data_IF_320619098934
#
_entry.id   IF_320619098934
#
_cell.length_a   1.000
_cell.length_b   1.000
_cell.length_c   1.000
_cell.angle_alpha   90.00
_cell.angle_beta   90.00
_cell.angle_gamma   90.00
#
_symmetry.space_group_name_H-M   'P 1'
#
loop_
_entity.id
_entity.type
_entity.pdbx_description
1 polymer ?
#
# COMPACT_ATOMS: atom_id res chain seq x y z
N UNK A 1 -2.58 -28.21 16.35
CA UNK A 1 -2.46 -27.50 15.32
C UNK A 1 -0.96 -26.48 15.26
N UNK A 2 -0.59 -26.34 14.17
CA UNK A 2 0.20 -24.80 13.90
C UNK A 2 -0.33 -23.55 14.48
N UNK A 3 0.37 -22.54 15.20
CA UNK A 3 -0.30 -21.62 15.72
C UNK A 3 0.30 -20.39 14.39
N UNK A 4 -0.82 -19.78 13.63
CA UNK A 4 -0.90 -18.86 12.95
C UNK A 4 -0.97 -17.95 12.77
N UNK A 5 0.33 -17.64 14.35
CA UNK A 5 0.13 -16.25 14.96
C UNK A 5 1.50 -15.53 14.04
N UNK A 6 1.83 -14.25 13.39
CA UNK A 6 2.67 -13.72 12.81
C UNK A 6 4.18 -13.82 13.36
N UNK A 7 4.24 -13.82 14.28
CA UNK A 7 5.14 -13.89 15.58
C UNK A 7 5.97 -15.12 14.87
N UNK A 8 5.94 -16.20 14.84
CA UNK A 8 5.74 -17.73 14.41
C UNK A 8 6.56 -17.66 13.28
N UNK A 9 6.11 -16.93 11.92
CA UNK A 9 6.48 -16.82 10.63
C UNK A 9 7.60 -15.54 10.64
N UNK A 10 7.71 -14.83 11.53
CA UNK A 10 8.94 -13.89 11.98
C UNK A 10 10.14 -14.49 12.72
N UNK A 11 9.88 -15.37 13.46
CA UNK A 11 10.99 -16.34 14.16
C UNK A 11 11.50 -17.95 14.36
N UNK A 12 10.55 -18.44 12.94
CA UNK A 12 11.09 -19.46 12.91
C UNK A 12 12.07 -19.60 11.57
N UNK A 13 13.10 -20.30 12.04
CA UNK A 13 14.59 -20.44 11.34
C UNK A 13 13.65 -21.01 9.98
N UNK A 14 14.78 -20.61 8.34
CA UNK A 14 14.37 -20.79 7.17
C UNK A 14 14.60 -22.44 7.15
N UNK A 15 13.92 -23.00 6.80
CA UNK A 15 13.43 -24.19 6.38
C UNK A 15 14.70 -25.01 5.65
N UNK A 16 15.57 -25.79 6.17
CA UNK A 16 17.00 -26.57 5.86
C UNK A 16 16.25 -27.42 4.43
N UNK A 17 16.26 -26.40 3.19
CA UNK A 17 16.43 -26.59 1.65
C UNK A 17 17.87 -27.15 1.29
N UNK A 18 17.94 -27.90 0.27
CA UNK A 18 19.50 -28.45 -0.27
C UNK A 18 19.60 -27.17 -1.13
N UNK A 19 20.85 -26.70 -1.26
CA UNK A 19 21.44 -25.63 -2.01
C UNK A 19 21.03 -26.04 -3.94
N UNK A 20 20.98 -27.17 -4.07
CA UNK A 20 20.89 -27.67 -5.56
C UNK A 20 18.65 -27.48 -5.95
N UNK A 21 18.17 -27.84 -4.62
CA UNK A 21 17.02 -27.75 -4.61
C UNK A 21 16.25 -25.96 -4.63
N UNK A 22 17.30 -25.37 -4.29
CA UNK A 22 17.08 -23.44 -4.08
C UNK A 22 17.37 -23.23 -4.78
N UNK A 23 18.29 -23.65 -5.91
CA UNK A 23 18.63 -22.81 -7.11
C UNK A 23 17.62 -23.19 -8.21
N UNK A 24 17.33 -23.99 -8.47
CA UNK A 24 16.10 -24.87 -8.97
C UNK A 24 15.11 -24.14 -8.93
N UNK A 25 14.27 -24.22 -7.81
CA UNK A 25 13.24 -23.24 -7.63
C UNK A 25 13.52 -21.97 -7.63
N UNK A 26 14.12 -21.70 -7.61
CA UNK A 26 14.79 -19.67 -7.64
C UNK A 26 14.32 -19.75 -9.43
N UNK A 27 15.62 -20.87 -10.38
CA UNK A 27 15.42 -20.47 -11.74
C UNK A 27 14.14 -20.73 -11.94
N UNK A 28 12.83 -21.32 -11.76
CA UNK A 28 12.45 -21.93 -12.65
C UNK A 28 11.11 -20.58 -12.04
N UNK A 29 10.74 -20.01 -10.76
CA UNK A 29 9.91 -18.61 -10.73
C UNK A 29 10.57 -17.86 -11.98
N UNK A 30 11.99 -17.67 -11.77
CA UNK A 30 12.57 -16.15 -12.67
C UNK A 30 12.46 -16.56 -13.89
N UNK A 31 12.11 -17.72 -14.67
CA UNK A 31 11.71 -18.27 -15.90
C UNK A 31 10.34 -18.30 -16.16
N UNK A 32 9.56 -18.08 -15.25
CA UNK A 32 7.96 -17.70 -15.03
C UNK A 32 7.63 -16.09 -15.87
N UNK A 33 7.03 -15.88 -16.69
CA UNK A 33 7.11 -14.18 -17.08
C UNK A 33 5.49 -13.91 -16.26
N UNK A 34 6.33 -12.89 -15.59
CA UNK A 34 4.93 -11.92 -14.96
C UNK A 34 3.90 -10.99 -15.64
N UNK A 35 2.61 -11.19 -15.48
CA UNK A 35 1.85 -10.73 -16.50
C UNK A 35 1.08 -9.61 -15.14
N UNK A 36 1.07 -8.21 -15.12
CA UNK A 36 0.36 -7.30 -14.10
C UNK A 36 -0.82 -6.85 -15.11
N UNK A 37 -1.55 -8.67 -14.54
CA UNK A 37 -3.36 -8.25 -14.78
C UNK A 37 -3.89 -6.89 -14.27
N UNK A 38 -3.26 -6.43 -12.94
CA UNK A 38 -4.46 -5.49 -12.14
C UNK A 38 -4.19 -3.97 -12.86
N UNK A 39 -2.78 -4.07 -13.31
CA UNK A 39 -2.09 -3.29 -14.05
C UNK A 39 -1.80 -1.87 -13.03
N UNK A 40 -1.60 -2.05 -11.61
CA UNK A 40 -0.42 -1.37 -10.82
C UNK A 40 0.88 -0.74 -11.44
N UNK A 41 1.37 -1.32 -11.77
CA UNK A 41 2.77 -0.63 -12.75
C UNK A 41 2.06 0.75 -13.47
N UNK A 42 2.98 1.50 -12.61
CA UNK A 42 2.78 3.10 -13.71
C UNK A 42 4.07 3.50 -14.12
N UNK A 43 3.98 3.66 -15.47
CA UNK A 43 5.02 4.01 -16.54
C UNK A 43 6.29 4.91 -15.76
N UNK A 44 7.43 4.99 -15.97
CA UNK A 44 8.31 6.15 -15.10
C UNK A 44 7.71 7.62 -16.13
N UNK A 45 6.94 7.87 -17.31
CA UNK A 45 6.74 8.92 -17.69
C UNK A 45 5.22 9.26 -17.20
N UNK A 46 4.72 8.37 -17.04
CA UNK A 46 3.15 8.60 -16.40
C UNK A 46 3.18 8.89 -14.56
N UNK A 47 4.14 8.48 -13.91
CA UNK A 47 4.72 9.08 -12.55
C UNK A 47 5.24 10.56 -12.48
N UNK A 48 3.82 10.88 -11.24
CA UNK A 48 3.90 12.13 -11.05
C UNK A 48 4.44 12.52 -9.49
N UNK A 49 5.61 12.48 -9.45
CA UNK A 49 6.09 12.71 -8.24
C UNK A 49 5.48 13.49 -7.06
N UNK A 50 5.32 13.03 -6.07
CA UNK A 50 4.58 13.85 -5.09
C UNK A 50 5.24 14.51 -4.14
N UNK A 51 5.16 16.03 -4.79
CA UNK A 51 6.29 17.21 -4.55
C UNK A 51 5.84 17.13 -2.91
N UNK A 52 6.83 17.39 -1.67
CA UNK A 52 6.59 18.06 -0.57
C UNK A 52 6.06 19.23 -0.91
N UNK A 53 5.00 20.09 0.12
CA UNK A 53 4.58 21.44 0.07
C UNK A 53 5.44 21.84 1.01
N UNK A 54 7.09 22.05 0.37
CA UNK A 54 8.27 22.90 1.64
C UNK A 54 7.60 23.80 1.48
N UNK A 55 7.08 24.24 2.57
CA UNK A 55 6.76 25.91 2.81
C UNK A 55 8.21 27.05 2.87
N UNK A 56 8.67 26.50 2.40
CA UNK A 56 9.94 27.37 2.08
C UNK A 56 10.59 26.83 1.02
N UNK A 57 10.90 27.73 -0.28
CA UNK A 57 11.49 28.09 -1.36
C UNK A 57 11.18 27.29 -3.10
N UNK A 58 10.74 28.52 -3.58
CA UNK A 58 10.96 29.11 -4.72
C UNK A 58 11.47 28.28 -5.98
N UNK A 59 10.40 27.95 -6.69
CA UNK A 59 11.13 27.72 -8.58
C UNK A 59 11.55 26.28 -8.44
N UNK A 60 10.54 25.98 -9.42
CA UNK A 60 11.39 24.81 -10.84
C UNK A 60 9.81 25.01 -11.46
N UNK A 61 9.50 26.33 -12.23
CA UNK A 61 8.52 26.39 -13.43
C UNK A 61 8.71 24.78 -14.06
N UNK A 62 7.77 23.65 -14.55
CA UNK A 62 7.75 23.18 -16.14
C UNK A 62 6.60 22.85 -16.09
N UNK A 63 5.06 23.97 -16.54
CA UNK A 63 3.91 23.68 -17.21
C UNK A 63 3.20 22.80 -16.58
N UNK A 64 1.96 23.32 -16.27
CA UNK A 64 0.89 22.99 -16.40
C UNK A 64 0.37 21.90 -17.37
N UNK A 65 -0.34 20.82 -16.90
CA UNK A 65 -1.77 20.43 -17.97
C UNK A 65 -2.62 21.16 -17.08
N UNK A 66 -4.04 21.73 -17.36
CA UNK A 66 -5.17 21.96 -16.79
C UNK A 66 -5.83 20.70 -16.39
N UNK A 67 -5.91 20.23 -14.80
CA UNK A 67 -6.93 19.38 -14.22
C UNK A 67 -8.51 20.05 -14.95
N UNK A 68 -8.78 19.22 -15.28
CA UNK A 68 -10.49 19.81 -15.56
C UNK A 68 -10.97 19.48 -14.16
N UNK A 69 -10.88 20.78 -13.34
CA UNK A 69 -12.07 21.16 -12.37
C UNK A 69 -13.42 20.93 -12.51
N UNK A 70 -13.81 20.19 -13.10
CA UNK A 70 -15.17 19.80 -12.69
C UNK A 70 -15.69 21.00 -11.36
N UNK A 71 -15.59 22.33 -11.48
CA UNK A 71 -16.18 23.24 -10.14
C UNK A 71 -17.73 23.50 -9.73
N UNK A 72 -17.88 23.13 -8.43
CA UNK A 72 -19.14 23.52 -7.96
C UNK A 72 -20.52 23.98 -9.03
N UNK A 73 -21.30 22.88 -7.90
CA UNK A 73 -22.55 23.92 -8.22
C UNK A 73 -22.98 23.63 -6.25
N UNK A 74 -23.10 25.29 -6.44
CA UNK A 74 -23.17 25.68 -4.56
C UNK A 74 -24.82 25.43 -4.73
N UNK A 75 -25.55 24.82 -3.58
CA UNK A 75 -27.12 24.92 -3.43
C UNK A 75 -27.62 23.97 -2.13
N UNK A 76 -27.49 24.20 -1.17
CA UNK A 76 -28.40 24.03 0.24
C UNK A 76 -28.01 22.86 0.68
N UNK A 77 -27.72 23.49 2.09
CA UNK A 77 -27.05 22.28 3.10
C UNK A 77 -28.23 20.78 3.61
N UNK A 78 -26.80 19.93 3.21
CA UNK A 78 -27.85 18.48 3.92
C UNK A 78 -26.85 17.97 4.79
N UNK A 79 -26.60 17.80 6.30
CA UNK A 79 -25.72 16.61 6.97
C UNK A 79 -25.95 15.38 6.55
N UNK A 80 -25.28 14.45 5.57
CA UNK A 80 -24.89 13.30 5.80
C UNK A 80 -23.32 12.96 5.88
N UNK A 81 -22.68 12.92 6.75
CA UNK A 81 -21.57 12.09 6.91
C UNK A 81 -20.98 11.17 5.86
N UNK A 82 -20.39 11.11 4.78
CA UNK A 82 -19.72 10.27 4.20
C UNK A 82 -19.03 9.45 5.87
N UNK A 83 -19.47 8.93 6.32
CA UNK A 83 -18.63 7.54 7.06
C UNK A 83 -18.23 6.89 6.44
N UNK A 84 -16.50 7.29 6.43
CA UNK A 84 -15.19 6.60 5.92
C UNK A 84 -15.85 4.81 6.63
N UNK A 85 -16.56 3.84 6.45
CA UNK A 85 -16.29 2.69 6.34
C UNK A 85 -15.11 2.02 6.71
N UNK A 86 -14.04 2.35 6.32
CA UNK A 86 -12.73 2.10 6.23
C UNK A 86 -11.65 2.94 7.49
N UNK A 87 -12.07 2.90 8.15
CA UNK A 87 -11.31 3.68 9.72
C UNK A 87 -11.67 3.08 10.86
N UNK A 88 -12.22 2.29 11.22
CA UNK A 88 -12.36 1.57 12.16
C UNK A 88 -11.88 0.27 12.84
N UNK A 89 -10.21 -0.35 13.14
CA UNK A 89 -9.55 -0.83 13.49
C UNK A 89 -9.56 -1.00 15.34
N UNK A 90 -10.50 -1.21 15.99
CA UNK A 90 -10.03 -1.03 17.48
C UNK A 90 -9.34 -2.04 18.01
N UNK A 91 -8.78 -1.95 18.60
CA UNK A 91 -7.07 -2.83 19.01
C UNK A 91 -7.98 -2.43 20.56
N UNK A 92 -8.99 -3.03 21.13
CA UNK A 92 -9.52 -3.64 22.23
C UNK A 92 -8.42 -4.01 23.12
N UNK A 93 -7.99 -3.04 23.92
CA UNK A 93 -6.82 -3.94 24.83
C UNK A 93 -7.57 -4.73 26.09
N UNK A 94 -6.95 -6.13 26.32
CA UNK A 94 -7.79 -6.52 26.92
C UNK A 94 -6.76 -6.43 28.14
N UNK A 95 -7.37 -5.58 29.07
CA UNK A 95 -7.07 -5.92 30.91
C UNK A 95 -7.61 -6.56 31.70
N UNK A 96 -6.85 -7.75 31.59
CA UNK A 96 -7.15 -8.59 32.59
C UNK A 96 -6.82 -7.88 33.84
N UNK A 97 -7.49 -7.32 34.69
CA UNK A 97 -7.44 -7.33 35.99
C UNK A 97 -8.26 -8.49 36.67
N UNK A 98 -7.11 -9.20 37.32
CA UNK A 98 -7.85 -10.87 38.25
C UNK A 98 -7.10 -9.75 39.65
N UNK A 99 -8.41 -9.90 40.58
CA UNK A 99 -8.00 -9.65 41.75
C UNK A 99 -7.37 -10.66 43.03
#
# INVERSE_FOLDING_TARGET
MADLSLADALTEPPPEIEGEIKRDFIATLEAEAYDDVVGETVGKTDYIPLLDVDEKTGNSESKKKPCPDTSQVEGAPSPRAAVLANGDHGTQGNDTAEA
#
